data_IF_916740002143
#
_entry.id   IF_916740002143
#
_cell.length_a   1.000
_cell.length_b   1.000
_cell.length_c   1.000
_cell.angle_alpha   90.00
_cell.angle_beta   90.00
_cell.angle_gamma   90.00
#
_symmetry.space_group_name_H-M   'P 1'
#
loop_
_entity.id
_entity.type
_entity.pdbx_description
1 polymer ?
#
# COMPACT_ATOMS: atom_id res chain seq x y z
N UNK A 1 -18.88 8.48 22.15
CA UNK A 1 -19.89 6.94 22.11
C UNK A 1 -19.18 6.77 20.35
N UNK A 2 -18.62 5.36 20.48
CA UNK A 2 -18.05 4.96 19.68
C UNK A 2 -18.99 4.03 18.18
N UNK A 3 -19.57 4.13 17.17
CA UNK A 3 -20.85 3.39 16.74
C UNK A 3 -19.27 2.64 15.34
N UNK A 4 -19.70 1.56 15.28
CA UNK A 4 -19.21 1.09 14.12
C UNK A 4 -20.13 -0.13 13.55
N UNK A 5 -20.13 0.86 12.22
CA UNK A 5 -21.19 0.14 11.13
C UNK A 5 -20.60 -0.76 9.99
N UNK A 6 -20.60 -2.02 10.46
CA UNK A 6 -19.64 -2.96 9.16
C UNK A 6 -20.13 -3.07 7.96
N UNK A 7 -19.53 -3.92 7.19
CA UNK A 7 -20.19 -4.07 5.66
C UNK A 7 -21.49 -5.05 5.82
N UNK A 8 -21.57 -5.92 6.78
CA UNK A 8 -23.16 -6.69 6.49
C UNK A 8 -23.81 -5.95 6.94
N UNK A 9 -23.63 -4.64 7.53
CA UNK A 9 -24.76 -3.64 7.80
C UNK A 9 -24.64 -2.53 7.26
N UNK A 10 -24.34 -2.44 5.56
CA UNK A 10 -23.99 -1.20 4.54
C UNK A 10 -23.20 -0.48 4.73
N UNK A 11 -22.27 -0.26 6.08
CA UNK A 11 -21.49 0.20 6.40
C UNK A 11 -20.64 0.70 5.15
N UNK A 12 -20.27 0.03 3.91
CA UNK A 12 -19.95 0.14 2.85
C UNK A 12 -20.53 1.01 1.92
N UNK A 13 -21.77 1.04 2.17
CA UNK A 13 -22.94 1.88 1.20
C UNK A 13 -22.94 3.43 1.59
N UNK A 14 -22.19 4.34 1.01
CA UNK A 14 -21.74 5.51 2.02
C UNK A 14 -21.92 6.15 0.61
N UNK A 15 -22.77 7.69 1.24
CA UNK A 15 -23.15 8.85 -0.28
C UNK A 15 -23.05 10.22 0.84
N UNK A 16 -22.34 11.05 0.65
CA UNK A 16 -22.12 12.51 1.03
C UNK A 16 -23.10 13.77 0.40
N UNK A 17 -23.69 14.55 1.18
CA UNK A 17 -24.20 15.58 0.91
C UNK A 17 -23.84 16.64 1.61
N UNK A 18 -22.34 17.46 0.93
CA UNK A 18 -21.49 17.86 1.65
C UNK A 18 -22.70 19.32 2.06
N UNK A 19 -23.60 20.10 1.32
CA UNK A 19 -24.25 21.34 1.55
C UNK A 19 -25.17 21.10 2.32
N UNK A 20 -25.83 20.04 2.68
CA UNK A 20 -26.67 19.76 3.53
C UNK A 20 -26.03 19.40 4.76
N UNK A 21 -24.51 19.19 4.93
CA UNK A 21 -23.53 18.10 5.93
C UNK A 21 -24.61 16.98 6.79
N UNK A 22 -24.79 16.15 5.39
CA UNK A 22 -25.47 14.64 5.98
C UNK A 22 -24.22 13.81 5.42
N UNK A 23 -24.55 12.25 6.12
CA UNK A 23 -23.90 11.74 5.40
C UNK A 23 -25.12 10.63 5.19
N UNK A 24 -24.89 9.48 4.35
CA UNK A 24 -26.12 8.73 4.62
C UNK A 24 -25.67 7.31 4.30
N UNK A 25 -25.62 6.30 5.02
CA UNK A 25 -24.96 4.88 5.45
C UNK A 25 -26.74 4.06 5.26
N UNK A 26 -26.32 3.32 3.56
CA UNK A 26 -27.68 2.33 3.65
C UNK A 26 -28.88 2.54 3.64
N UNK A 27 -29.08 3.88 3.02
CA UNK A 27 -29.94 4.99 3.10
C UNK A 27 -30.93 5.74 4.58
N UNK A 28 -29.75 5.69 5.53
CA UNK A 28 -30.32 6.31 6.89
C UNK A 28 -29.45 7.94 6.96
N UNK A 29 -30.26 8.73 6.54
CA UNK A 29 -29.39 9.85 6.62
C UNK A 29 -29.15 10.30 7.91
N UNK A 30 -27.53 11.08 8.61
CA UNK A 30 -27.38 11.76 9.67
C UNK A 30 -26.91 12.77 9.26
N UNK A 31 -26.93 13.80 10.16
CA UNK A 31 -26.55 14.91 9.95
C UNK A 31 -25.47 15.50 11.02
N UNK A 32 -24.37 15.78 10.06
CA UNK A 32 -22.67 15.68 10.82
C UNK A 32 -22.14 17.30 11.29
N UNK A 33 -21.52 17.49 12.16
CA UNK A 33 -20.77 19.14 12.06
C UNK A 33 -19.39 18.88 11.53
N UNK A 34 -18.71 17.77 11.23
CA UNK A 34 -17.68 17.75 11.18
C UNK A 34 -17.79 15.79 9.73
N UNK A 35 -17.32 15.61 8.64
CA UNK A 35 -17.29 14.05 8.47
C UNK A 35 -15.98 13.99 7.71
N UNK A 36 -15.47 12.90 7.83
CA UNK A 36 -14.47 12.43 7.19
C UNK A 36 -14.50 11.12 6.50
N UNK A 37 -14.62 11.17 4.92
CA UNK A 37 -14.53 10.22 4.47
C UNK A 37 -13.90 9.81 3.73
N UNK A 38 -13.16 8.66 3.46
CA UNK A 38 -12.28 7.99 2.68
C UNK A 38 -13.40 7.23 1.25
N UNK A 39 -13.31 8.02 0.35
CA UNK A 39 -13.86 6.96 -1.03
C UNK A 39 -13.21 5.58 -1.26
N UNK A 40 -14.02 4.91 -2.20
CA UNK A 40 -13.81 3.75 -2.23
C UNK A 40 -12.58 4.53 -4.02
N UNK A 41 -10.98 3.61 -3.54
CA UNK A 41 -10.22 4.19 -4.53
C UNK A 41 -9.47 3.46 -5.77
N UNK A 42 -8.86 4.05 -6.11
CA UNK A 42 -8.50 3.52 -8.32
C UNK A 42 -7.33 3.97 -8.60
N UNK A 43 -6.87 3.42 -9.25
CA UNK A 43 -5.24 3.61 -10.17
C UNK A 43 -5.23 5.09 -10.80
N UNK A 44 -4.42 5.87 -10.46
CA UNK A 44 -4.42 7.05 -10.96
C UNK A 44 -5.30 7.58 -12.52
N UNK A 45 -5.77 8.27 -13.49
CA UNK A 45 -6.45 8.60 -14.21
C UNK A 45 -5.29 8.51 -15.68
N UNK A 46 -3.79 8.36 -14.94
CA UNK A 46 -3.15 8.22 -16.28
C UNK A 46 -2.95 6.58 -16.76
N UNK A 47 -3.30 5.71 -15.82
CA UNK A 47 -3.62 4.17 -15.90
C UNK A 47 -4.37 3.92 -16.69
N UNK A 48 -5.46 4.46 -16.97
CA UNK A 48 -6.75 4.29 -17.46
C UNK A 48 -6.25 5.16 -19.14
N UNK A 49 -6.07 6.27 -19.02
CA UNK A 49 -5.86 6.54 -20.62
C UNK A 49 -4.96 5.80 -20.95
N UNK A 50 -3.35 5.09 -20.51
CA UNK A 50 -2.58 4.00 -21.14
C UNK A 50 -3.24 3.42 -21.59
N UNK A 51 -4.66 2.16 -21.26
CA UNK A 51 -4.96 1.11 -21.76
C UNK A 51 -4.40 0.47 -20.68
N UNK A 52 -3.98 0.37 -19.61
CA UNK A 52 -3.58 -0.87 -18.69
C UNK A 52 -4.05 -1.06 -17.52
N UNK A 53 -5.24 -0.59 -17.60
CA UNK A 53 -6.14 -0.96 -15.73
C UNK A 53 -7.07 -2.39 -16.06
N UNK A 54 -6.74 -2.56 -15.61
CA UNK A 54 -8.29 -4.22 -15.24
C UNK A 54 -9.53 -3.50 -13.65
N UNK A 55 -10.33 -3.23 -13.88
CA UNK A 55 -11.08 -2.74 -13.33
C UNK A 55 -10.52 -1.59 -12.68
N UNK A 56 -10.47 -1.41 -11.17
CA UNK A 56 -9.71 -0.48 -10.59
C UNK A 56 -8.61 -0.23 -10.51
N UNK A 57 -7.58 -1.43 -10.83
CA UNK A 57 -6.25 -1.32 -10.57
C UNK A 57 -4.90 -1.75 -12.50
N UNK A 58 -4.07 -2.04 -12.32
CA UNK A 58 -3.42 -1.83 -13.07
C UNK A 58 -2.69 -3.63 -12.73
N UNK A 59 -3.19 -4.64 -13.72
CA UNK A 59 -1.98 -5.80 -13.63
C UNK A 59 -0.69 -5.40 -13.88
N UNK A 60 -0.35 -6.09 -13.05
CA UNK A 60 1.31 -6.03 -13.47
C UNK A 60 2.12 -7.99 -13.18
N UNK A 61 3.05 -7.85 -13.81
CA UNK A 61 3.54 -8.97 -13.67
C UNK A 61 4.75 -9.33 -12.21
N UNK A 62 4.52 -9.88 -11.74
CA UNK A 62 4.94 -9.77 -9.80
C UNK A 62 6.27 -10.02 -10.31
N UNK A 63 7.76 -10.35 -11.14
CA UNK A 63 8.77 -10.66 -11.12
C UNK A 63 9.45 -9.46 -11.54
N UNK A 64 8.82 -8.95 -12.55
CA UNK A 64 9.12 -7.47 -12.62
C UNK A 64 8.61 -6.03 -12.82
N UNK A 65 7.54 -6.05 -12.06
CA UNK A 65 6.66 -4.93 -12.17
C UNK A 65 5.89 -4.25 -13.45
N UNK A 66 6.34 -5.05 -14.71
CA UNK A 66 5.43 -4.60 -16.37
C UNK A 66 4.44 -4.67 -15.95
N UNK A 67 3.59 -4.16 -17.09
CA UNK A 67 2.03 -4.12 -17.19
C UNK A 67 1.54 -5.60 -18.05
N UNK A 68 0.86 -6.24 -17.54
CA UNK A 68 -0.12 -7.34 -18.56
C UNK A 68 -0.68 -7.11 -19.68
N UNK A 69 -1.06 -5.84 -19.57
CA UNK A 69 -1.94 -5.16 -20.91
C UNK A 69 -0.38 -5.04 -22.04
N UNK A 70 0.60 -4.42 -21.46
CA UNK A 70 1.59 -3.63 -22.23
C UNK A 70 3.33 -3.76 -21.83
N UNK A 71 4.17 -4.46 -22.15
CA UNK A 71 5.27 -5.47 -21.49
C UNK A 71 5.90 -4.37 -21.48
N UNK A 72 5.81 -2.99 -21.91
CA UNK A 72 7.14 -1.97 -22.30
C UNK A 72 6.53 -1.11 -21.35
N UNK A 73 5.30 -1.36 -20.35
CA UNK A 73 5.29 -0.20 -19.19
C UNK A 73 5.31 -0.84 -18.17
N UNK A 74 6.26 -0.13 -17.16
CA UNK A 74 5.87 -0.71 -15.84
C UNK A 74 5.15 -0.11 -14.81
N UNK A 75 4.89 -0.51 -13.65
CA UNK A 75 3.44 0.57 -12.53
C UNK A 75 3.64 -0.64 -11.59
N UNK A 76 4.12 0.75 -10.69
CA UNK A 76 4.44 0.14 -9.52
C UNK A 76 3.59 0.87 -8.24
N UNK A 77 3.73 0.21 -6.91
CA UNK A 77 2.75 1.09 -5.81
C UNK A 77 1.13 0.98 -6.46
N UNK A 78 0.82 2.04 -5.14
CA UNK A 78 -0.86 1.91 -5.50
C UNK A 78 -1.64 1.82 -6.69
N UNK A 79 -1.16 2.05 -7.65
CA UNK A 79 -1.72 1.69 -8.91
C UNK A 79 -1.77 0.30 -9.24
N UNK A 80 -1.16 -0.44 -9.16
CA UNK A 80 -0.69 -1.86 -9.17
C UNK A 80 -1.54 -2.95 -8.62
N UNK A 81 -1.95 -4.04 -9.15
CA UNK A 81 -2.58 -5.09 -8.57
C UNK A 81 -1.79 -5.96 -8.07
N UNK A 82 -0.71 -5.78 -6.88
CA UNK A 82 0.34 -6.26 -5.96
C UNK A 82 -0.08 -7.29 -5.30
N UNK A 83 -1.36 -8.08 -5.62
CA UNK A 83 -1.66 -9.68 -4.99
C UNK A 83 -1.56 -9.20 -3.72
N UNK A 84 -0.69 -9.70 -2.78
CA UNK A 84 -1.04 -9.86 -0.79
C UNK A 84 -0.22 -8.87 -0.38
N UNK A 85 0.79 -7.59 -1.36
CA UNK A 85 1.52 -6.75 -0.67
C UNK A 85 0.27 -5.44 -0.22
N UNK A 86 -0.17 -5.02 0.80
CA UNK A 86 -0.65 -3.43 0.97
C UNK A 86 -0.24 -2.24 0.11
N UNK A 87 -1.25 -1.20 -0.05
CA UNK A 87 -1.14 -0.22 -0.54
C UNK A 87 0.04 0.38 0.61
N UNK A 88 1.09 0.58 0.63
CA UNK A 88 2.20 1.58 1.12
C UNK A 88 3.10 2.15 0.43
N UNK A 89 3.74 3.41 0.80
CA UNK A 89 5.01 3.70 0.47
C UNK A 89 5.93 3.35 0.49
N UNK A 90 6.25 1.86 1.95
CA UNK A 90 7.20 1.03 1.69
C UNK A 90 6.85 -0.20 0.64
N UNK A 91 5.52 -0.68 0.63
CA UNK A 91 5.41 -1.57 -0.69
C UNK A 91 6.12 -0.61 -2.26
N UNK A 92 5.63 0.56 -2.14
CA UNK A 92 6.21 1.20 -3.46
C UNK A 92 7.47 1.11 -3.47
N UNK A 93 8.21 1.70 -2.34
CA UNK A 93 9.81 1.88 -2.46
C UNK A 93 10.47 0.22 -3.04
N UNK A 94 10.03 -0.29 -1.88
CA UNK A 94 9.92 -2.50 -2.37
C UNK A 94 9.94 -2.77 -4.16
N UNK A 95 9.13 -2.57 -4.57
CA UNK A 95 8.77 -2.62 -5.75
C UNK A 95 9.49 -1.87 -6.70
N UNK A 96 10.00 -0.56 -6.68
CA UNK A 96 10.50 0.57 -7.26
C UNK A 96 11.69 -0.17 -7.37
N UNK A 97 12.35 -1.18 -6.63
CA UNK A 97 13.85 -1.63 -6.35
C UNK A 97 14.02 -3.15 -7.30
N UNK A 98 12.65 -3.77 -7.50
CA UNK A 98 12.53 -4.67 -8.33
C UNK A 98 12.16 -4.34 -10.12
N UNK A 99 11.74 -3.60 -9.93
CA UNK A 99 11.22 -2.63 -11.37
C UNK A 99 12.82 -1.99 -12.12
N UNK A 100 12.97 -1.37 -11.49
CA UNK A 100 14.91 -1.21 -11.70
C UNK A 100 15.16 -1.68 -12.14
N UNK A 101 15.82 -3.03 -11.54
CA UNK A 101 16.33 -4.10 -11.67
C UNK A 101 15.85 -4.72 -13.19
N UNK A 102 14.71 -5.09 -13.56
CA UNK A 102 13.85 -5.67 -14.35
C UNK A 102 13.86 -4.67 -15.70
N UNK A 103 14.14 -2.85 -15.37
CA UNK A 103 14.09 -2.34 -16.30
C UNK A 103 15.62 -1.97 -16.73
N UNK A 104 16.42 -2.19 -15.75
CA UNK A 104 17.79 -2.23 -16.59
C UNK A 104 18.15 -3.59 -17.00
N UNK A 105 17.81 -4.91 -16.50
CA UNK A 105 17.89 -5.81 -17.53
C UNK A 105 17.74 -6.29 -19.43
N UNK A 106 16.30 -4.95 -18.68
CA UNK A 106 15.67 -5.39 -20.14
C UNK A 106 16.75 -4.12 -21.67
N UNK A 107 17.14 -3.19 -20.85
CA UNK A 107 17.81 -2.32 -21.49
C UNK A 107 19.11 -2.74 -21.87
N UNK A 108 19.86 -3.62 -20.88
CA UNK A 108 21.19 -3.79 -21.34
C UNK A 108 21.47 -5.15 -21.13
N UNK A 109 20.84 -5.94 -21.09
CA UNK A 109 20.58 -6.95 -21.58
C UNK A 109 21.89 -7.92 -19.92
N UNK A 110 21.86 -6.95 -18.71
CA UNK A 110 22.20 -7.90 -17.31
C UNK A 110 21.77 -8.38 -16.83
N UNK A 111 22.23 -8.75 -16.12
CA UNK A 111 21.44 -10.41 -15.55
C UNK A 111 20.49 -9.45 -14.48
N UNK A 112 19.11 -10.24 -14.22
CA UNK A 112 17.93 -9.99 -13.40
C UNK A 112 18.20 -10.55 -11.72
N UNK A 113 17.86 -10.35 -11.02
CA UNK A 113 17.85 -10.79 -9.80
C UNK A 113 16.62 -11.16 -9.77
N UNK A 114 16.27 -12.18 -8.82
CA UNK A 114 14.69 -12.80 -8.38
C UNK A 114 14.22 -11.75 -7.61
N UNK A 115 12.67 -11.61 -8.19
CA UNK A 115 11.69 -10.03 -7.11
C UNK A 115 11.83 -10.69 -5.79
N UNK A 116 12.19 -9.83 -4.93
CA UNK A 116 11.60 -10.39 -3.43
C UNK A 116 11.10 -8.72 -2.61
N UNK A 117 10.43 -9.08 -2.33
CA UNK A 117 9.94 -7.93 -1.68
C UNK A 117 9.41 -7.50 -0.08
N UNK A 118 9.69 -6.69 0.31
CA UNK A 118 9.25 -6.62 1.66
C UNK A 118 7.91 -5.40 1.93
N UNK A 119 7.15 -5.17 3.42
CA UNK A 119 6.58 -4.17 4.06
C UNK A 119 6.84 -3.78 5.31
N UNK A 120 7.24 -3.03 5.59
CA UNK A 120 6.73 -2.56 7.40
C UNK A 120 5.60 -1.81 7.15
N UNK A 121 4.42 -1.21 8.29
CA UNK A 121 3.83 -0.36 8.40
C UNK A 121 4.24 0.10 10.16
N UNK A 122 4.34 1.13 10.51
CA UNK A 122 4.50 1.51 11.69
C UNK A 122 3.47 2.56 12.09
N UNK A 123 3.07 2.07 13.59
CA UNK A 123 2.74 3.48 14.23
C UNK A 123 2.79 3.61 15.16
N UNK A 124 3.37 5.36 15.38
CA UNK A 124 3.49 5.45 16.58
C UNK A 124 2.98 6.51 17.29
N UNK A 125 2.85 5.44 18.70
CA UNK A 125 1.79 5.67 19.96
C UNK A 125 2.42 6.82 20.63
N UNK A 126 3.88 7.48 21.07
CA UNK A 126 4.08 8.30 21.32
C UNK A 126 5.84 8.46 21.60
N UNK A 127 5.96 9.50 22.67
CA UNK A 127 7.71 9.52 21.91
C UNK A 127 8.19 8.20 22.81
N UNK A 128 9.37 7.94 21.65
CA UNK A 128 9.95 6.53 21.85
C UNK A 128 8.91 5.58 22.18
N UNK A 129 7.67 5.35 21.88
CA UNK A 129 7.27 3.96 21.63
C UNK A 129 6.21 4.01 20.41
N UNK A 130 6.55 2.99 19.53
CA UNK A 130 5.91 2.63 18.54
C UNK A 130 5.79 0.65 18.25
N UNK A 131 4.76 0.51 17.37
CA UNK A 131 4.38 -0.38 17.07
C UNK A 131 4.17 -0.67 15.39
N UNK A 132 4.54 -2.68 15.31
CA UNK A 132 4.53 -2.44 13.47
C UNK A 132 3.94 -3.49 13.42
N UNK A 133 3.60 -3.59 12.04
CA UNK A 133 3.05 -4.52 11.31
C UNK A 133 3.90 -4.69 9.54
N UNK A 134 4.22 -6.03 9.50
CA UNK A 134 4.82 -6.20 8.40
C UNK A 134 4.87 -7.81 7.58
N UNK A 135 5.70 -8.01 6.26
CA UNK A 135 5.69 -9.13 5.70
C UNK A 135 6.54 -9.15 4.97
N UNK A 136 6.91 -10.43 4.43
CA UNK A 136 8.06 -10.68 3.25
C UNK A 136 7.04 -11.70 1.93
N UNK A 137 7.74 -11.05 0.94
CA UNK A 137 6.69 -11.43 -0.19
C UNK A 137 7.77 -11.57 -1.21
N UNK A 138 7.50 -13.04 -2.15
CA UNK A 138 7.99 -13.31 -3.33
C UNK A 138 6.97 -13.12 -4.24
N UNK A 139 7.76 -12.90 -5.60
CA UNK A 139 6.64 -13.09 -6.98
C UNK A 139 6.30 -14.57 -7.51
N UNK A 140 5.28 -14.82 -8.00
CA UNK A 140 4.90 -15.90 -8.17
C UNK A 140 4.02 -15.71 -9.76
N UNK A 141 3.80 -16.64 -10.55
CA UNK A 141 3.27 -16.30 -11.79
C UNK A 141 2.43 -15.70 -11.73
N UNK A 142 1.06 -15.88 -10.60
CA UNK A 142 -0.20 -15.03 -10.40
C UNK A 142 -0.14 -13.86 -10.10
N UNK A 143 0.91 -13.35 -8.76
CA UNK A 143 0.55 -12.68 -8.11
C UNK A 143 2.07 -12.33 -7.03
N UNK A 144 1.75 -11.15 -6.35
CA UNK A 144 3.42 -11.27 -5.48
C UNK A 144 2.63 -11.55 -3.96
N UNK A 145 3.14 -13.37 -3.90
CA UNK A 145 2.54 -13.70 -2.76
C UNK A 145 3.25 -13.76 -1.10
N UNK A 146 2.58 -13.33 -0.21
CA UNK A 146 3.20 -13.49 1.02
C UNK A 146 3.86 -14.62 1.40
N UNK A 147 4.93 -14.34 1.96
CA UNK A 147 5.76 -15.46 2.22
C UNK A 147 5.62 -15.91 4.24
N UNK A 148 6.23 -15.00 4.73
CA UNK A 148 6.01 -14.71 6.33
C UNK A 148 5.32 -13.30 6.89
N UNK A 149 4.82 -13.16 8.10
CA UNK A 149 4.62 -11.71 8.57
C UNK A 149 4.94 -11.38 10.06
N UNK A 150 5.03 -10.60 10.97
CA UNK A 150 5.02 -10.33 11.68
C UNK A 150 4.22 -9.23 12.62
N UNK A 151 3.79 -8.58 13.57
CA UNK A 151 2.89 -7.71 14.39
C UNK A 151 3.37 -7.74 15.48
N UNK A 152 3.51 -6.68 15.83
CA UNK A 152 3.90 -6.01 17.78
C UNK A 152 2.55 -6.91 18.55
N UNK A 153 3.41 -7.25 19.37
CA UNK A 153 2.34 -8.34 20.49
C UNK A 153 1.95 -7.20 21.44
N UNK A 154 0.87 -7.49 22.58
CA UNK A 154 0.17 -6.75 23.41
C UNK A 154 1.31 -7.11 24.65
N UNK A 155 1.95 -6.07 25.00
CA UNK A 155 2.76 -6.42 26.63
C UNK A 155 4.45 -6.21 25.69
N UNK A 156 4.13 -6.13 24.68
CA UNK A 156 6.06 -5.57 24.71
C UNK A 156 6.57 -4.72 25.71
N UNK A 157 8.03 -4.98 25.79
CA UNK A 157 8.49 -3.77 26.68
C UNK A 157 8.86 -3.07 25.74
N UNK A 158 9.33 -1.55 27.15
CA UNK A 158 9.50 -0.46 26.29
C UNK A 158 10.74 -0.41 25.85
N UNK A 159 11.73 -1.06 25.97
CA UNK A 159 12.56 -1.21 24.91
C UNK A 159 12.73 -1.29 23.49
N UNK A 160 11.76 -2.72 23.20
CA UNK A 160 11.47 -3.31 21.91
C UNK A 160 10.32 -2.17 21.40
N UNK A 161 9.34 -1.22 22.02
CA UNK A 161 8.99 0.13 21.43
C UNK A 161 9.68 0.91 21.57
N UNK A 162 10.52 1.27 21.92
CA UNK A 162 11.44 1.97 21.26
C UNK A 162 11.99 1.49 20.20
N UNK A 163 12.90 0.67 20.18
CA UNK A 163 13.18 0.56 18.95
C UNK A 163 12.83 -0.36 17.82
N UNK A 164 10.74 0.12 18.41
CA UNK A 164 10.31 0.22 16.65
C UNK A 164 9.86 1.50 16.23
N UNK A 165 10.16 2.52 17.44
CA UNK A 165 10.12 3.59 16.93
C UNK A 165 11.40 4.57 16.15
N UNK A 166 12.48 4.24 16.73
CA UNK A 166 13.88 4.12 16.21
C UNK A 166 14.00 3.37 14.64
N UNK A 167 13.39 2.40 14.62
CA UNK A 167 13.33 1.69 13.32
C UNK A 167 12.39 2.61 12.02
N UNK A 168 11.44 3.18 12.35
CA UNK A 168 10.39 4.16 11.89
C UNK A 168 11.23 5.15 11.20
N UNK A 169 11.84 6.12 12.49
CA UNK A 169 12.96 7.17 11.72
C UNK A 169 14.09 7.05 10.89
N UNK A 170 14.94 5.37 11.13
CA UNK A 170 15.51 5.53 10.19
C UNK A 170 15.27 4.78 9.25
N UNK A 171 13.85 4.14 8.69
CA UNK A 171 13.05 4.15 7.64
C UNK A 171 13.22 5.20 6.98
N UNK A 172 12.68 6.57 7.46
CA UNK A 172 11.90 7.61 6.51
C UNK A 172 13.85 8.40 6.34
N UNK A 173 14.37 8.00 7.13
CA UNK A 173 15.85 8.65 6.79
C UNK A 173 16.52 7.59 5.37
N UNK A 174 16.40 6.70 5.70
CA UNK A 174 17.37 6.03 4.55
C UNK A 174 16.31 6.08 3.27
N UNK A 175 14.94 6.27 3.13
CA UNK A 175 14.32 6.47 2.11
C UNK A 175 14.52 7.94 1.22
N UNK A 176 13.94 8.88 2.16
CA UNK A 176 14.73 10.48 1.82
C UNK A 176 16.33 10.70 1.68
N UNK A 177 17.07 9.92 1.71
CA UNK A 177 18.38 9.60 1.24
C UNK A 177 18.41 9.04 0.00
N UNK A 178 17.41 7.55 -0.48
CA UNK A 178 17.51 7.07 -1.58
C UNK A 178 16.64 7.71 -2.39
N UNK A 179 16.61 8.60 -2.66
CA UNK A 179 14.93 9.42 -3.00
C UNK A 179 15.83 11.07 -3.69
N UNK A 180 17.16 11.89 -2.54
CA UNK A 180 17.22 13.22 -3.21
C UNK A 180 18.44 13.32 -2.81
N UNK A 181 19.53 12.35 -2.41
CA UNK A 181 20.94 11.91 -2.40
C UNK A 181 21.50 11.85 -4.21
#
# INVERSE_FOLDING_TARGET
MIDWIGSEFGGDNVSVDAAAMNITIDGEVTKVDVCNVIPAMKAGRIAELAGVTDGNWAPVHAASMSSKADPDVYILGDASSQGDMPKSGFSANSQAKVCANAVRGDLTGSKVFPAKFSNTCWSLIGTNDGVKVGATYKATAEKIAKVDGFISKTGESADIRKATYEESEGWYTGITTDMFS
#
